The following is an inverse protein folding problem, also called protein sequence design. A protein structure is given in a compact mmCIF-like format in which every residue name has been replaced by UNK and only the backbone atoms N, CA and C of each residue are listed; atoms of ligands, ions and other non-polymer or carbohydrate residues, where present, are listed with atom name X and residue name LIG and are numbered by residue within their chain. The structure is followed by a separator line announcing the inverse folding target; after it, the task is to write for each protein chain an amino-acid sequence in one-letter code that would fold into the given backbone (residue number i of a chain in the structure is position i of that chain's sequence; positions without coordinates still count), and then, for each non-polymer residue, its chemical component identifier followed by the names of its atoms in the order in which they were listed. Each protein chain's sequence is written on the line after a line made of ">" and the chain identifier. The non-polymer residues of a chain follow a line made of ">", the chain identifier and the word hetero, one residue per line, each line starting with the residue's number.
data_IF_119565087450
#
_entry.id   IF_119565087450
#
_cell.length_a   1.000
_cell.length_b   1.000
_cell.length_c   1.000
_cell.angle_alpha   90.00
_cell.angle_beta   90.00
_cell.angle_gamma   90.00
#
_symmetry.space_group_name_H-M   'P 1'
#
loop_
_entity.id
_entity.type
_entity.pdbx_description
1 polymer ?
#
# COMPACT_ATOMS: atom_id res chain seq x y z
N UNK A 1 24.89 -1.00 13.44
CA UNK A 1 24.84 -2.55 12.32
C UNK A 1 23.41 -2.90 12.00
N UNK A 2 22.34 -2.78 11.38
CA UNK A 2 21.07 -3.29 11.80
C UNK A 2 20.85 -4.70 10.89
N UNK A 3 20.68 -5.55 11.93
CA UNK A 3 20.70 -7.43 11.76
C UNK A 3 19.54 -7.07 10.45
N UNK A 4 19.30 -7.80 9.34
CA UNK A 4 18.37 -8.20 8.19
C UNK A 4 17.74 -9.26 9.19
N UNK A 5 17.01 -8.83 9.84
CA UNK A 5 15.86 -9.97 9.83
C UNK A 5 15.20 -10.62 8.87
N UNK A 6 15.74 -11.83 8.59
CA UNK A 6 15.47 -12.88 7.49
C UNK A 6 13.76 -12.91 7.48
N UNK A 7 13.55 -12.50 6.16
CA UNK A 7 12.12 -12.07 5.94
C UNK A 7 11.48 -13.80 5.82
N UNK A 8 11.39 -13.84 7.21
CA UNK A 8 10.28 -15.49 7.23
C UNK A 8 8.98 -15.03 6.96
N UNK A 9 9.02 -15.57 6.15
CA UNK A 9 7.20 -15.23 5.11
C UNK A 9 6.34 -16.37 5.58
N UNK A 10 5.57 -15.76 6.43
CA UNK A 10 4.49 -16.52 7.08
C UNK A 10 3.41 -16.65 6.41
N UNK A 11 3.44 -18.14 6.07
CA UNK A 11 2.28 -18.70 4.86
C UNK A 11 0.89 -18.49 6.00
N UNK A 12 0.47 -18.21 7.09
CA UNK A 12 -0.64 -17.69 7.63
C UNK A 12 -1.35 -16.09 7.23
N UNK A 13 0.08 -15.08 6.48
CA UNK A 13 -0.54 -13.86 6.20
C UNK A 13 -0.96 -14.70 4.94
N UNK A 14 -0.70 -15.46 4.19
CA UNK A 14 -1.48 -15.94 3.05
C UNK A 14 -2.52 -15.61 3.00
N UNK A 15 -2.88 -16.23 3.90
CA UNK A 15 -4.65 -15.87 4.50
C UNK A 15 -5.21 -14.87 4.49
N UNK A 16 -4.79 -14.09 4.16
CA UNK A 16 -5.51 -12.45 3.81
C UNK A 16 -5.63 -12.69 2.27
N UNK A 17 -5.60 -13.11 1.45
CA UNK A 17 -5.31 -13.02 0.52
C UNK A 17 -4.98 -11.75 -0.54
N UNK A 18 -3.61 -11.15 -0.29
CA UNK A 18 -3.41 -9.73 -0.71
C UNK A 18 -3.00 -9.84 -2.00
N UNK A 19 -3.70 -8.64 -2.94
CA UNK A 19 -3.41 -8.20 -4.15
C UNK A 19 -2.28 -7.49 -4.51
N UNK A 20 -0.82 -8.74 -4.70
CA UNK A 20 0.22 -8.63 -4.78
C UNK A 20 0.34 -7.14 -5.77
N UNK A 21 -0.24 -7.15 -7.02
CA UNK A 21 -0.28 -6.50 -8.06
C UNK A 21 -0.80 -4.83 -7.77
N UNK A 22 -1.60 -4.64 -6.50
CA UNK A 22 -1.68 -3.36 -5.92
C UNK A 22 -0.53 -2.76 -5.06
N UNK A 23 0.41 -3.45 -4.80
CA UNK A 23 1.77 -2.71 -4.39
C UNK A 23 2.09 -1.46 -5.41
N UNK A 24 2.89 -0.55 -4.73
CA UNK A 24 3.40 0.35 -5.93
C UNK A 24 4.24 0.04 -6.75
N UNK A 25 5.29 -0.55 -6.89
CA UNK A 25 6.12 -1.29 -7.46
C UNK A 25 6.12 -2.74 -7.96
N UNK A 26 4.99 -3.01 -8.23
CA UNK A 26 4.45 -4.27 -8.61
C UNK A 26 4.37 -4.19 -10.44
N UNK A 27 4.31 -5.71 -10.63
CA UNK A 27 5.45 -5.84 -11.63
C UNK A 27 3.88 -5.29 -12.81
N UNK A 28 2.69 -4.98 -12.21
CA UNK A 28 1.71 -4.38 -12.55
C UNK A 28 1.83 -2.92 -12.87
N UNK A 29 2.93 -2.26 -12.27
CA UNK A 29 2.94 -0.54 -12.49
C UNK A 29 4.10 -0.59 -13.66
N UNK A 30 4.52 -1.90 -14.09
CA UNK A 30 5.78 -1.23 -15.14
C UNK A 30 4.80 -1.37 -16.60
N UNK A 31 3.47 -2.32 -16.56
CA UNK A 31 3.18 -2.84 -17.64
C UNK A 31 2.05 -1.78 -17.86
N UNK A 32 0.97 -1.11 -16.91
CA UNK A 32 0.45 0.23 -17.16
C UNK A 32 1.10 1.31 -17.42
N UNK A 33 2.35 1.61 -17.29
CA UNK A 33 3.45 2.42 -17.54
C UNK A 33 3.74 3.73 -16.36
N UNK A 34 3.30 3.09 -15.05
CA UNK A 34 3.27 4.14 -14.01
C UNK A 34 4.82 4.67 -13.46
N UNK A 35 4.99 5.51 -13.93
CA UNK A 35 6.23 5.83 -13.37
C UNK A 35 6.32 7.14 -12.81
N UNK A 36 7.54 7.62 -11.49
CA UNK A 36 7.63 8.76 -11.01
C UNK A 36 7.66 9.90 -11.90
N UNK A 37 7.75 10.77 -11.36
CA UNK A 37 7.48 12.85 -11.76
C UNK A 37 9.06 13.18 -12.74
N UNK A 38 8.64 13.61 -13.34
CA UNK A 38 10.04 14.22 -13.96
C UNK A 38 10.61 15.08 -12.99
N UNK A 39 12.30 14.73 -13.12
CA UNK A 39 13.42 15.56 -12.32
C UNK A 39 12.45 16.68 -11.91
N UNK A 40 12.79 17.15 -10.98
CA UNK A 40 12.64 18.51 -11.04
C UNK A 40 11.24 19.40 -10.82
N UNK A 41 9.70 18.54 -11.58
CA UNK A 41 8.71 18.81 -11.68
C UNK A 41 7.82 18.29 -10.54
N UNK A 42 6.49 19.07 -9.85
CA UNK A 42 5.73 18.43 -8.64
C UNK A 42 6.69 18.95 -7.51
N UNK A 43 7.59 19.85 -7.47
CA UNK A 43 8.58 19.37 -6.24
C UNK A 43 8.18 20.39 -5.05
N UNK A 44 6.93 21.10 -5.24
CA UNK A 44 6.27 21.81 -4.55
C UNK A 44 5.59 20.71 -3.25
N UNK A 45 4.83 19.92 -4.04
CA UNK A 45 3.59 19.30 -3.84
C UNK A 45 4.20 18.31 -3.43
N UNK A 46 5.25 17.56 -3.69
CA UNK A 46 6.10 16.41 -3.30
C UNK A 46 6.46 16.60 -1.54
N UNK A 47 7.40 18.25 -1.18
CA UNK A 47 7.95 18.41 -0.36
C UNK A 47 6.51 18.62 0.46
N UNK A 48 5.29 19.66 0.45
CA UNK A 48 4.00 19.19 0.84
C UNK A 48 3.62 18.05 1.68
N UNK A 49 4.00 16.89 0.67
CA UNK A 49 3.83 15.32 1.28
C UNK A 49 4.74 15.18 1.88
N UNK A 50 5.79 15.21 2.07
CA UNK A 50 7.00 14.94 3.00
C UNK A 50 6.50 15.40 4.47
N UNK A 51 6.53 16.94 4.09
CA UNK A 51 6.15 17.54 5.93
C UNK A 51 4.88 16.93 6.37
N UNK A 52 4.18 16.66 5.40
CA UNK A 52 2.95 16.08 6.25
C UNK A 52 3.11 15.11 7.15
N UNK A 53 4.10 13.89 6.28
CA UNK A 53 4.01 12.51 6.66
C UNK A 53 4.93 12.60 7.55
N UNK A 54 5.91 13.75 8.22
CA UNK A 54 6.70 13.42 9.30
C UNK A 54 5.47 14.37 10.52
N UNK A 55 4.68 15.07 10.42
CA UNK A 55 4.44 16.18 11.51
C UNK A 55 2.85 15.11 12.18
N UNK A 56 3.19 15.04 13.50
CA UNK A 56 1.95 14.31 13.69
C UNK A 56 1.25 15.25 14.27
N UNK A 57 0.82 16.34 14.27
CA UNK A 57 0.33 17.22 14.27
C UNK A 57 -0.96 17.06 13.33
N UNK A 58 -0.41 16.88 12.00
CA UNK A 58 -1.46 16.75 11.12
C UNK A 58 -2.33 15.70 10.85
N UNK A 59 -3.56 16.19 9.97
CA UNK A 59 -4.33 14.73 10.16
C UNK A 59 -3.64 13.47 9.50
N UNK A 60 -4.29 12.58 9.53
CA UNK A 60 -3.90 11.08 9.54
C UNK A 60 -4.25 10.82 8.02
N UNK A 61 -5.00 11.84 7.00
CA UNK A 61 -5.15 11.51 5.57
C UNK A 61 -4.62 12.76 4.70
N UNK A 62 -4.08 12.63 4.04
CA UNK A 62 -3.74 13.57 2.57
C UNK A 62 -4.74 13.78 1.88
N UNK A 63 -5.56 14.53 1.09
CA UNK A 63 -6.46 14.52 0.08
C UNK A 63 -6.10 15.24 -0.81
N UNK A 64 -5.14 15.02 -2.02
CA UNK A 64 -4.69 15.40 -3.47
C UNK A 64 -5.74 15.06 -4.17
N UNK A 65 -6.39 16.50 -4.28
CA UNK A 65 -7.64 17.19 -5.53
C UNK A 65 -6.96 17.36 -6.68
N UNK A 66 -7.75 17.74 -7.79
CA UNK A 66 -7.25 18.45 -9.11
C UNK A 66 -7.69 17.22 -10.25
N UNK A 67 -7.78 18.22 -11.16
CA UNK A 67 -7.84 18.00 -12.71
C UNK A 67 -7.82 16.27 -12.98
N UNK A 68 -8.88 15.67 -14.23
CA UNK A 68 -7.91 14.25 -14.71
C UNK A 68 -6.81 14.76 -15.40
N UNK A 69 -6.27 13.44 -15.33
CA UNK A 69 -4.89 13.82 -16.20
C UNK A 69 -3.67 14.57 -15.63
N UNK A 70 -3.75 15.15 -14.63
CA UNK A 70 -2.66 15.96 -14.07
C UNK A 70 -1.83 15.47 -13.34
N UNK A 71 -1.88 14.52 -13.15
CA UNK A 71 -0.79 13.17 -12.75
C UNK A 71 -0.86 13.09 -11.32
N UNK A 72 -1.96 13.07 -10.80
CA UNK A 72 -2.24 12.52 -9.12
C UNK A 72 -1.62 11.42 -8.75
N UNK A 73 -1.65 10.35 -9.55
CA UNK A 73 -0.71 8.82 -9.69
C UNK A 73 0.79 9.11 -9.73
N UNK A 74 1.26 10.01 -10.26
CA UNK A 74 2.23 10.10 -10.95
C UNK A 74 3.36 10.76 -9.84
N UNK A 75 2.43 11.78 -9.22
CA UNK A 75 2.85 11.51 -7.64
C UNK A 75 2.54 11.06 -6.63
N UNK A 76 1.79 10.17 -6.13
CA UNK A 76 1.95 9.62 -5.49
C UNK A 76 2.71 8.41 -5.23
N UNK A 77 3.16 7.53 -7.09
CA UNK A 77 4.04 6.97 -6.98
C UNK A 77 5.29 7.45 -6.31
N UNK A 78 5.74 8.82 -6.80
CA UNK A 78 6.74 9.07 -6.70
C UNK A 78 6.87 9.36 -5.08
N UNK A 79 6.23 9.71 -4.31
CA UNK A 79 5.97 10.12 -2.93
C UNK A 79 5.91 8.40 -2.33
N UNK A 80 6.01 7.29 -2.83
CA UNK A 80 5.59 6.38 -2.85
C UNK A 80 6.95 5.62 -2.89
N UNK A 81 7.73 6.01 -3.71
CA UNK A 81 9.07 5.44 -3.83
C UNK A 81 9.78 6.20 -3.12
N UNK A 82 10.16 7.54 -2.43
CA UNK A 82 10.65 8.11 -1.91
C UNK A 82 10.78 7.87 -0.03
N UNK A 83 9.47 7.33 -0.09
CA UNK A 83 8.90 6.16 0.91
C UNK A 83 9.38 5.51 1.47
N UNK A 84 9.56 4.47 0.34
CA UNK A 84 10.24 3.08 0.20
C UNK A 84 12.12 3.59 0.50
N UNK A 85 12.43 4.37 -0.41
CA UNK A 85 13.98 4.21 -0.65
C UNK A 85 14.62 4.97 0.76
N UNK A 86 14.02 5.96 1.89
CA UNK A 86 14.28 5.84 3.07
C UNK A 86 13.62 5.07 4.43
N UNK A 87 12.92 3.90 3.74
CA UNK A 87 12.45 2.82 4.88
C UNK A 87 11.34 2.98 5.61
N UNK A 88 10.40 4.05 5.01
CA UNK A 88 9.46 4.64 5.90
C UNK A 88 8.01 4.34 4.93
N UNK A 89 7.86 3.64 3.84
CA UNK A 89 6.54 2.82 3.41
C UNK A 89 6.19 1.83 4.26
N UNK A 90 5.08 2.23 4.94
CA UNK A 90 4.55 0.46 5.60
C UNK A 90 4.02 -0.51 5.09
N UNK A 91 2.76 0.61 3.78
CA UNK A 91 2.52 0.11 2.61
C UNK A 91 1.80 0.70 1.82
N UNK A 92 1.48 -0.34 0.71
CA UNK A 92 0.65 0.78 -0.25
C UNK A 92 -0.06 0.06 -1.24
N UNK A 93 -1.10 0.90 -2.16
CA UNK A 93 -2.03 0.11 -2.52
C UNK A 93 -2.32 1.27 -4.18
N UNK A 94 -1.95 0.63 -5.04
CA UNK A 94 -2.57 1.26 -5.59
C UNK A 94 -3.88 0.47 -6.80
N UNK A 95 -5.46 1.74 -7.18
CA UNK A 95 -6.40 0.87 -7.87
C UNK A 95 -6.28 0.98 -9.31
N UNK A 96 -6.46 0.10 -9.95
CA UNK A 96 -6.64 0.25 -11.40
C UNK A 96 -7.45 -0.90 -11.76
N UNK A 97 -7.96 -0.42 -13.10
CA UNK A 97 -8.98 -1.11 -13.58
C UNK A 97 -8.45 -2.40 -14.30
N UNK A 98 -7.43 -2.26 -14.88
CA UNK A 98 -6.60 -3.16 -15.42
C UNK A 98 -6.45 -4.94 -15.16
N UNK A 99 -6.51 -4.68 -13.57
CA UNK A 99 -6.29 -5.97 -12.65
C UNK A 99 -7.82 -6.40 -11.72
N UNK A 100 -8.24 -8.10 -11.69
CA UNK A 100 -9.41 -7.75 -10.94
C UNK A 100 -8.96 -7.61 -9.40
N UNK A 101 -7.74 -7.66 -9.17
CA UNK A 101 -7.38 -7.62 -7.37
C UNK A 101 -7.44 -6.45 -7.30
N UNK A 102 -6.64 -5.46 -8.07
CA UNK A 102 -6.41 -4.10 -7.70
C UNK A 102 -7.39 -3.28 -7.98
N UNK A 103 -9.49 -4.15 -8.71
CA UNK A 103 -10.20 -3.18 -8.60
C UNK A 103 -10.90 -3.47 -7.40
N UNK A 104 -10.87 -4.70 -6.98
CA UNK A 104 -11.30 -5.47 -5.94
C UNK A 104 -11.24 -4.46 -4.61
N UNK A 105 -12.29 -3.43 -4.10
CA UNK A 105 -12.04 -2.96 -2.58
C UNK A 105 -11.45 -3.45 -1.37
N UNK A 106 -12.65 -4.82 -1.44
CA UNK A 106 -12.38 -6.16 -0.76
C UNK A 106 -10.73 -6.68 -0.10
N UNK A 107 -10.20 -6.38 -1.15
CA UNK A 107 -8.44 -6.20 -0.71
C UNK A 107 -7.61 -5.30 -0.42
N UNK A 108 -8.23 -4.26 -0.90
CA UNK A 108 -7.19 -2.75 0.33
C UNK A 108 -7.12 -3.19 1.28
N UNK A 109 -7.58 -3.44 2.47
CA UNK A 109 -7.56 -3.80 3.85
C UNK A 109 -6.38 -4.96 4.10
N UNK A 110 -6.63 -6.21 3.52
CA UNK A 110 -5.99 -7.29 3.35
C UNK A 110 -4.58 -7.06 3.70
N UNK A 111 -4.44 -6.07 1.84
CA UNK A 111 -3.18 -5.91 1.32
C UNK A 111 -2.24 -5.13 2.04
N UNK A 112 -2.75 -4.41 2.83
CA UNK A 112 -2.37 -3.02 3.54
C UNK A 112 -2.00 -3.88 5.15
N UNK A 113 -2.20 -5.17 5.79
CA UNK A 113 -2.57 -5.86 7.07
C UNK A 113 -1.11 -6.59 6.19
N UNK A 114 -1.00 -7.13 5.58
CA UNK A 114 -0.09 -8.16 4.89
C UNK A 114 1.22 -7.10 4.61
N UNK A 115 1.41 -6.03 4.18
CA UNK A 115 2.27 -5.46 4.07
C UNK A 115 3.01 -4.66 5.25
N UNK A 116 2.10 -4.00 6.13
CA UNK A 116 2.38 -3.58 7.82
C UNK A 116 3.15 -4.79 8.41
N UNK A 117 2.33 -6.29 8.42
CA UNK A 117 3.12 -7.28 8.86
C UNK A 117 4.49 -8.11 8.38
N UNK A 118 4.66 -7.29 7.33
CA UNK A 118 6.39 -7.32 6.71
C UNK A 118 7.03 -6.36 7.53
N UNK A 119 6.79 -4.66 7.66
CA UNK A 119 6.66 -3.73 7.63
C UNK A 119 7.35 -4.03 9.47
N UNK A 120 6.29 -4.17 10.40
CA UNK A 120 6.44 -4.14 11.51
C UNK A 120 6.49 -5.36 12.26
N UNK A 121 7.51 -5.89 13.27
CA UNK A 121 6.88 -7.19 13.91
C UNK A 121 6.36 -7.10 14.69
N UNK A 122 5.61 -5.95 15.49
CA UNK A 122 5.00 -5.68 16.87
C UNK A 122 3.68 -5.46 16.00
N UNK A 123 3.46 -5.46 14.71
CA UNK A 123 2.10 -5.13 14.04
C UNK A 123 2.16 -7.00 13.96
N UNK A 124 3.19 -7.37 13.37
CA UNK A 124 3.01 -8.88 12.44
C UNK A 124 2.82 -9.74 13.78
N UNK A 125 3.35 -10.01 15.04
CA UNK A 125 2.90 -10.46 15.91
C UNK A 125 1.26 -10.41 16.47
N UNK A 126 0.46 -9.10 16.55
CA UNK A 126 -0.71 -8.74 16.99
C UNK A 126 -1.14 -9.46 16.05
N UNK A 127 -0.95 -9.45 14.39
CA UNK A 127 -2.00 -9.73 13.61
C UNK A 127 -2.27 -11.05 13.46
N UNK A 128 -1.53 -12.07 13.19
CA UNK A 128 -1.06 -13.24 13.63
C UNK A 128 -1.74 -13.80 14.66
N UNK A 129 -1.20 -13.35 15.86
CA UNK A 129 -2.63 -13.47 17.50
C UNK A 129 -4.18 -13.55 16.83
N UNK A 130 -4.51 -12.58 16.07
CA UNK A 130 -5.38 -12.61 15.42
C UNK A 130 -6.60 -13.75 15.03
N UNK A 131 -5.33 -13.73 13.68
CA UNK A 131 -5.79 -14.78 12.78
C UNK A 131 -5.84 -16.20 13.03
N UNK A 132 -5.28 -16.23 14.11
CA UNK A 132 -5.06 -17.27 15.08
C UNK A 132 -6.51 -17.93 15.83
N UNK A 133 -6.74 -17.07 16.21
CA UNK A 133 -8.31 -16.65 16.79
C UNK A 133 -9.42 -16.87 15.85
N UNK A 134 -9.50 -16.25 15.11
CA UNK A 134 -10.43 -16.36 14.13
C UNK A 134 -10.18 -16.52 12.62
N UNK A 135 -10.09 -18.16 12.75
CA UNK A 135 -9.77 -18.54 11.18
C UNK A 135 -10.62 -18.03 10.09
N UNK A 136 -11.82 -17.67 10.34
CA UNK A 136 -12.78 -17.28 9.33
C UNK A 136 -12.94 -16.04 8.80
N UNK A 137 -11.40 -15.20 8.89
CA UNK A 137 -11.26 -13.93 8.10
C UNK A 137 -11.22 -14.35 6.82
N UNK A 138 -10.79 -15.44 6.30
CA UNK A 138 -10.96 -15.62 4.83
C UNK A 138 -11.94 -15.44 3.72
N UNK A 139 -13.37 -15.55 4.24
CA UNK A 139 -14.22 -15.22 3.50
C UNK A 139 -15.33 -13.86 3.40
N UNK A 140 -15.21 -13.57 4.31
CA UNK A 140 -16.49 -12.33 4.67
C UNK A 140 -16.88 -11.16 3.61
N UNK A 141 -15.94 -10.81 2.31
CA UNK A 141 -16.18 -10.11 1.75
C UNK A 141 -16.12 -10.46 0.28
N UNK A 142 -17.40 -11.38 -0.13
CA UNK A 142 -17.96 -12.02 -1.34
C UNK A 142 -18.73 -11.32 -1.01
N UNK A 143 -19.00 -9.97 -1.30
CA UNK A 143 -20.34 -9.42 -1.60
C UNK A 143 -20.83 -9.97 -2.77
N UNK A 144 -22.45 -10.68 -1.83
CA UNK A 144 -22.84 -11.28 -3.28
C UNK A 144 -23.74 -9.93 -4.07
N UNK A 145 -23.22 -10.27 -5.55
CA UNK A 145 -23.72 -9.44 -6.73
C UNK A 145 -25.41 -9.04 -6.55
N UNK A 146 -25.88 -7.79 -6.40
CA UNK A 146 -27.07 -7.49 -6.57
C UNK A 146 -27.29 -8.14 -8.28
N UNK A 147 -28.95 -8.39 -8.21
CA UNK A 147 -29.42 -8.89 -9.55
C UNK A 147 -29.69 -7.94 -10.09
#
# INVERSE_FOLDING_TARGET
>A
MWHIAAEQRDSRLDALSPADSAVYNSLLSHEVNRRACTRNTRSQILLELDQWSLDQTKPNVFWMNGMAGTGKTTIAYTFAKSLNDRGALGASFFCTRTSDECRDVGRIVPTIAHQLAQYSPSFRSALLRVLEREPRVKSHYRRSKPR
#
